data_IF_642920379711
#
_entry.id   IF_642920379711
#
_cell.length_a   1.000
_cell.length_b   1.000
_cell.length_c   1.000
_cell.angle_alpha   90.00
_cell.angle_beta   90.00
_cell.angle_gamma   90.00
#
_symmetry.space_group_name_H-M   'P 1'
#
loop_
_entity.id
_entity.type
_entity.pdbx_description
1 polymer ?
#
# COMPACT_ATOMS: atom_id res chain seq x y z
N UNK A 1 -5.41 3.95 33.01
CA UNK A 1 -3.75 5.05 33.45
C UNK A 1 -4.30 6.25 32.22
N UNK A 2 -4.20 7.16 33.03
CA UNK A 2 -4.83 8.58 32.95
C UNK A 2 -4.16 9.75 32.00
N UNK A 3 -3.50 8.96 30.80
CA UNK A 3 -2.76 9.35 29.49
C UNK A 3 -3.88 9.62 28.23
N UNK A 4 -3.08 10.50 28.11
CA UNK A 4 -4.43 11.27 26.43
C UNK A 4 -4.56 9.71 25.87
N UNK A 5 -5.82 9.54 24.94
CA UNK A 5 -5.93 8.57 24.33
C UNK A 5 -5.16 8.67 23.23
N UNK A 6 -4.75 9.94 22.64
CA UNK A 6 -4.27 10.62 21.57
C UNK A 6 -2.82 10.24 21.50
N UNK A 7 -2.14 9.98 22.73
CA UNK A 7 -0.80 10.03 22.28
C UNK A 7 -0.33 8.22 22.54
N UNK A 8 -1.67 7.13 23.29
CA UNK A 8 -1.87 6.09 22.77
C UNK A 8 -2.02 5.42 21.16
N UNK A 9 -2.62 6.60 20.77
CA UNK A 9 -2.71 6.29 19.47
C UNK A 9 -1.40 5.91 18.74
N UNK A 10 -0.76 7.68 18.46
CA UNK A 10 0.47 7.71 17.97
C UNK A 10 1.48 6.77 18.53
N UNK A 11 1.91 6.48 19.70
CA UNK A 11 2.77 5.27 20.05
C UNK A 11 2.12 4.08 19.28
N UNK A 12 0.99 3.91 19.18
CA UNK A 12 0.76 2.48 18.40
C UNK A 12 1.08 2.61 17.08
N UNK A 13 0.57 3.71 16.61
CA UNK A 13 1.18 3.77 15.39
C UNK A 13 2.71 4.05 14.52
N UNK A 14 3.49 4.56 15.79
CA UNK A 14 4.81 4.57 15.39
C UNK A 14 5.22 3.47 15.70
N UNK A 15 4.97 2.62 16.64
CA UNK A 15 5.36 1.48 17.14
C UNK A 15 5.41 -0.09 16.12
N UNK A 16 4.12 0.59 15.20
CA UNK A 16 3.75 -0.65 14.49
C UNK A 16 4.51 -0.01 12.95
N UNK A 17 4.26 1.13 12.38
CA UNK A 17 4.90 1.67 11.36
C UNK A 17 6.26 1.14 11.40
N UNK A 18 7.20 1.20 12.19
CA UNK A 18 8.98 0.87 12.04
C UNK A 18 9.25 -0.24 11.40
N UNK A 19 8.71 -1.99 11.98
CA UNK A 19 9.17 -2.82 11.40
C UNK A 19 8.36 -2.65 10.02
N UNK A 20 7.46 -2.13 9.64
CA UNK A 20 6.52 -2.40 8.25
C UNK A 20 7.79 -1.44 7.42
N UNK A 21 8.42 -0.40 7.74
CA UNK A 21 9.44 0.43 6.91
C UNK A 21 10.58 -0.45 6.66
N UNK A 22 11.06 -1.11 7.55
CA UNK A 22 12.25 -2.07 7.62
C UNK A 22 12.17 -3.29 6.61
N UNK A 23 10.37 -3.96 6.73
CA UNK A 23 10.26 -4.81 5.72
C UNK A 23 10.26 -3.84 4.47
N UNK A 24 9.48 -2.66 3.84
CA UNK A 24 9.43 -2.07 2.70
C UNK A 24 10.81 -1.57 2.39
N UNK A 25 12.17 -1.48 2.93
CA UNK A 25 13.68 -1.20 2.47
C UNK A 25 13.84 -2.35 1.65
N UNK A 26 13.75 -3.86 3.16
CA UNK A 26 13.58 -4.79 2.53
C UNK A 26 13.69 -5.77 0.70
N UNK A 27 12.25 -5.34 0.85
CA UNK A 27 11.72 -5.49 -0.44
C UNK A 27 12.01 -4.66 -1.50
N UNK A 28 12.24 -3.13 -1.18
CA UNK A 28 12.57 -2.53 -2.48
C UNK A 28 14.48 -2.96 -2.80
N UNK A 29 14.80 -3.23 -1.81
CA UNK A 29 16.42 -3.49 -1.74
C UNK A 29 16.70 -5.32 -2.80
N UNK A 30 15.40 -6.22 -2.58
CA UNK A 30 15.52 -7.31 -3.25
C UNK A 30 14.91 -7.01 -4.68
N UNK A 31 14.39 -6.24 -4.69
CA UNK A 31 13.47 -5.95 -6.25
C UNK A 31 14.94 -5.29 -7.01
N UNK A 32 15.22 -4.32 -6.49
CA UNK A 32 16.32 -3.78 -6.93
C UNK A 32 17.80 -4.51 -8.22
N UNK A 33 18.25 -5.23 -6.48
CA UNK A 33 19.03 -6.21 -7.08
C UNK A 33 18.89 -7.58 -7.74
N UNK A 34 17.50 -7.77 -7.48
CA UNK A 34 17.02 -8.90 -8.02
C UNK A 34 16.71 -8.44 -9.72
N UNK A 35 16.90 -7.66 -10.25
CA UNK A 35 17.15 -7.23 -11.40
C UNK A 35 15.61 -6.63 -11.99
N UNK A 36 14.79 -6.71 -11.29
CA UNK A 36 13.19 -6.54 -11.62
C UNK A 36 13.22 -5.22 -11.91
N UNK A 37 13.60 -4.06 -11.30
CA UNK A 37 13.65 -2.48 -11.45
C UNK A 37 15.09 -1.95 -11.55
N UNK A 38 15.92 -2.21 -12.06
CA UNK A 38 17.45 -2.11 -12.41
C UNK A 38 17.98 -0.56 -12.27
N UNK A 39 16.79 -0.26 -13.26
CA UNK A 39 16.98 1.62 -13.91
C UNK A 39 16.13 2.96 -12.64
N UNK A 40 15.26 2.13 -12.08
CA UNK A 40 14.72 2.93 -11.36
C UNK A 40 15.71 3.34 -10.05
N UNK A 41 14.89 4.61 -9.45
CA UNK A 41 15.79 4.64 -8.11
C UNK A 41 15.01 4.34 -7.28
N UNK A 42 15.63 4.00 -6.10
CA UNK A 42 15.36 3.54 -5.00
C UNK A 42 14.17 3.80 -4.15
N UNK A 43 14.51 5.19 -4.11
CA UNK A 43 13.70 6.18 -3.52
C UNK A 43 12.38 6.08 -4.19
N UNK A 44 11.73 5.97 -5.45
CA UNK A 44 10.83 5.97 -5.95
C UNK A 44 9.86 4.97 -5.87
N UNK A 45 11.04 3.25 -6.27
CA UNK A 45 10.35 2.27 -5.57
C UNK A 45 9.98 2.13 -4.23
N UNK A 46 10.57 2.44 -2.90
CA UNK A 46 10.27 2.62 -1.92
C UNK A 46 9.13 3.04 -1.00
N UNK A 47 8.62 4.57 -1.66
CA UNK A 47 7.37 5.14 -1.51
C UNK A 47 6.18 4.77 -1.81
N UNK A 48 5.79 3.92 -2.65
CA UNK A 48 4.55 3.65 -2.89
C UNK A 48 4.02 1.88 -2.16
N UNK A 49 5.16 1.72 -1.54
CA UNK A 49 5.09 0.34 -0.32
C UNK A 49 5.07 1.06 0.92
N UNK A 50 5.58 1.86 1.38
CA UNK A 50 5.52 2.92 2.32
C UNK A 50 4.25 3.59 2.95
N UNK A 51 3.38 4.06 1.98
CA UNK A 51 2.05 4.98 1.45
C UNK A 51 1.10 3.61 1.83
N UNK A 52 1.55 2.28 1.23
CA UNK A 52 0.46 1.18 1.62
C UNK A 52 0.40 0.77 2.64
N UNK A 53 1.92 0.62 3.19
CA UNK A 53 1.72 0.13 4.71
C UNK A 53 1.05 1.06 5.56
N UNK A 54 1.12 2.32 5.40
CA UNK A 54 0.67 3.10 6.20
C UNK A 54 -0.87 3.25 6.49
N UNK A 55 -1.85 3.18 5.00
CA UNK A 55 -3.12 3.02 4.54
C UNK A 55 -3.38 2.01 5.15
N UNK A 56 -2.83 0.31 4.96
CA UNK A 56 -3.04 -0.47 5.94
C UNK A 56 -3.49 -0.70 7.02
N UNK A 57 -2.06 -0.22 7.89
CA UNK A 57 -2.57 0.25 9.74
C UNK A 57 -3.60 0.94 9.95
N UNK A 58 -3.96 1.95 9.29
CA UNK A 58 -5.16 3.18 9.18
C UNK A 58 -6.39 2.03 9.04
N UNK A 59 -6.42 1.64 8.44
CA UNK A 59 -7.57 0.83 7.83
C UNK A 59 -7.78 -0.54 9.10
N UNK A 60 -6.70 -1.11 9.31
CA UNK A 60 -6.75 -1.95 10.41
C UNK A 60 -7.39 -1.19 11.58
N UNK A 61 -6.62 -0.11 12.01
CA UNK A 61 -7.35 0.41 13.35
C UNK A 61 -8.84 1.37 13.09
N UNK A 62 -9.56 1.42 11.85
CA UNK A 62 -10.58 1.77 11.66
C UNK A 62 -11.46 0.62 11.84
N UNK A 63 -11.23 -0.60 11.76
CA UNK A 63 -11.76 -1.86 11.84
C UNK A 63 -11.83 -2.18 13.23
N UNK A 64 -10.88 -2.69 13.80
CA UNK A 64 -10.18 -2.68 14.91
C UNK A 64 -11.67 -1.59 16.00
N UNK A 65 -11.88 -0.36 15.60
CA UNK A 65 -13.01 0.37 16.35
C UNK A 65 -14.13 -0.33 16.49
N UNK A 66 -14.34 -1.03 15.04
CA UNK A 66 -16.38 -1.47 15.31
C UNK A 66 -16.30 -3.04 16.17
N UNK A 67 -15.13 -3.59 16.54
CA UNK A 67 -15.14 -4.41 16.92
C UNK A 67 -14.60 -4.95 18.61
N UNK A 68 -15.29 -5.17 19.40
CA UNK A 68 -14.86 -5.39 21.00
C UNK A 68 -13.73 -7.13 20.78
N UNK A 69 -14.05 -7.69 19.81
CA UNK A 69 -13.58 -8.94 20.00
C UNK A 69 -12.02 -8.53 18.94
N UNK A 70 -11.01 -9.19 19.28
CA UNK A 70 -10.11 -9.19 18.60
C UNK A 70 -10.08 -10.62 17.54
N UNK A 71 -10.84 -11.54 17.47
CA UNK A 71 -10.46 -12.75 16.52
C UNK A 71 -11.27 -12.43 15.45
N UNK A 72 -12.68 -11.65 15.93
CA UNK A 72 -13.69 -11.18 14.88
C UNK A 72 -13.16 -9.81 14.17
N UNK A 73 -12.63 -8.93 14.89
CA UNK A 73 -11.30 -7.88 14.31
C UNK A 73 -10.87 -8.24 13.35
N UNK A 74 -9.50 -9.41 13.36
CA UNK A 74 -8.96 -9.48 12.77
C UNK A 74 -9.20 -10.21 11.20
N UNK A 75 -10.27 -11.31 11.56
CA UNK A 75 -10.92 -11.60 10.18
C UNK A 75 -11.76 -11.01 9.17
N UNK A 76 -12.55 -9.79 10.20
CA UNK A 76 -13.16 -9.05 9.21
C UNK A 76 -12.09 -8.17 8.77
N UNK A 77 -11.35 -7.68 9.36
CA UNK A 77 -10.12 -6.60 8.44
C UNK A 77 -9.27 -7.52 7.67
N UNK A 78 -9.45 -9.08 7.63
CA UNK A 78 -8.60 -9.61 6.28
C UNK A 78 -9.79 -9.71 5.67
N UNK A 79 -11.17 -9.63 5.76
CA UNK A 79 -12.30 -10.00 4.38
C UNK A 79 -11.94 -8.21 3.77
N UNK A 80 -12.18 -6.99 4.46
CA UNK A 80 -12.34 -5.84 4.01
C UNK A 80 -10.63 -5.72 3.37
N UNK A 81 -9.39 -6.15 4.13
CA UNK A 81 -8.11 -5.97 2.75
C UNK A 81 -8.41 -6.81 1.36
N UNK A 82 -8.97 -8.33 1.75
CA UNK A 82 -9.27 -8.54 0.10
C UNK A 82 -10.17 -7.84 -0.51
N UNK A 83 -11.63 -7.48 0.11
CA UNK A 83 -12.37 -6.65 -0.59
C UNK A 83 -11.70 -5.54 -1.10
N UNK A 84 -10.54 -4.68 -0.61
CA UNK A 84 -10.06 -3.47 -1.16
C UNK A 84 -8.93 -3.90 -2.14
N UNK A 85 -8.87 -4.89 -2.40
CA UNK A 85 -7.76 -5.50 -3.93
C UNK A 85 -8.50 -6.06 -4.61
N UNK A 86 -10.08 -5.94 -4.60
CA UNK A 86 -10.61 -6.71 -5.78
C UNK A 86 -10.89 -5.32 -6.77
N UNK A 87 -10.78 -4.03 -6.83
CA UNK A 87 -10.95 -3.35 -7.56
C UNK A 87 -9.63 -2.91 -8.62
N UNK A 88 -8.80 -3.68 -8.31
CA UNK A 88 -6.90 -3.94 -8.79
C UNK A 88 -7.66 -4.46 -9.79
N UNK A 89 -7.93 -5.61 -9.49
CA UNK A 89 -7.96 -6.86 -10.57
C UNK A 89 -8.68 -6.25 -11.79
N UNK A 90 -10.11 -5.52 -11.52
CA UNK A 90 -10.95 -4.51 -12.65
C UNK A 90 -9.92 -4.45 -13.45
N UNK A 91 -9.02 -2.86 -12.50
CA UNK A 91 -7.91 -2.04 -13.54
C UNK A 91 -7.43 -2.86 -14.19
N UNK A 92 -6.72 -3.48 -13.76
CA UNK A 92 -5.92 -4.46 -14.80
C UNK A 92 -6.71 -5.21 -15.88
N UNK A 93 -7.87 -5.41 -15.92
CA UNK A 93 -8.70 -5.44 -17.19
C UNK A 93 -9.40 -4.53 -17.64
N UNK A 94 -9.84 -3.84 -17.35
CA UNK A 94 -10.42 -2.77 -18.37
C UNK A 94 -9.41 -1.53 -18.39
N UNK A 95 -8.28 -1.40 -17.99
CA UNK A 95 -7.23 -0.07 -18.21
C UNK A 95 -6.98 0.57 -19.66
N UNK A 96 -7.75 -0.12 -20.89
CA UNK A 96 -7.40 0.17 -21.78
C UNK A 96 -8.58 1.31 -22.40
N UNK A 97 -9.70 0.99 -21.92
CA UNK A 97 -11.14 1.77 -21.75
C UNK A 97 -11.74 2.43 -20.42
N UNK A 98 -11.27 3.07 -19.62
CA UNK A 98 -11.12 3.65 -18.58
C UNK A 98 -10.97 4.97 -18.68
N UNK A 99 -12.12 6.09 -19.14
CA UNK A 99 -11.74 7.38 -18.52
C UNK A 99 -11.32 7.81 -17.40
N UNK A 100 -10.49 9.07 -17.25
CA UNK A 100 -10.09 9.43 -16.19
C UNK A 100 -10.67 9.90 -14.64
N UNK A 101 -11.85 10.12 -14.76
CA UNK A 101 -12.72 10.08 -13.40
C UNK A 101 -12.97 8.67 -12.86
N UNK A 102 -12.86 7.77 -13.42
CA UNK A 102 -12.94 5.83 -13.34
C UNK A 102 -11.76 5.67 -12.86
N UNK A 103 -10.40 6.35 -13.58
CA UNK A 103 -9.31 6.15 -12.72
C UNK A 103 -8.46 6.69 -11.44
N UNK A 104 -9.29 7.89 -11.44
CA UNK A 104 -9.24 8.61 -9.84
C UNK A 104 -10.16 7.58 -8.64
N UNK A 105 -11.47 7.51 -9.51
CA UNK A 105 -12.21 6.69 -8.51
C UNK A 105 -11.96 5.52 -8.13
N UNK A 106 -10.86 5.24 -8.67
CA UNK A 106 -10.80 3.19 -8.37
C UNK A 106 -9.19 3.41 -7.64
N UNK A 107 -8.38 4.07 -8.44
CA UNK A 107 -7.47 5.18 -6.79
C UNK A 107 -7.34 5.60 -5.94
N UNK A 108 -8.73 5.67 -5.10
CA UNK A 108 -9.02 5.72 -4.02
C UNK A 108 -8.94 4.61 -2.63
N UNK A 109 -8.87 3.39 -3.33
CA UNK A 109 -8.11 2.48 -2.37
C UNK A 109 -6.62 2.22 -2.69
N UNK A 110 -5.93 2.10 -1.86
CA UNK A 110 -4.57 2.22 -1.48
C UNK A 110 -3.94 1.34 -2.17
N UNK A 111 -4.76 -0.29 -1.99
CA UNK A 111 -3.89 -0.76 -2.80
C UNK A 111 -4.53 -1.05 -4.67
N UNK A 112 -5.06 -0.76 -5.18
CA UNK A 112 -5.35 -0.09 -6.50
C UNK A 112 -4.13 1.09 -6.70
N UNK A 113 -4.26 2.13 -6.07
CA UNK A 113 -3.09 2.89 -5.99
C UNK A 113 -1.44 2.42 -6.10
N UNK A 114 -1.39 1.36 -5.12
CA UNK A 114 -0.41 0.60 -5.45
C UNK A 114 -0.03 -0.23 -6.78
N UNK A 115 -1.09 -0.93 -6.96
CA UNK A 115 -1.16 -1.95 -8.28
C UNK A 115 -0.55 -0.85 -9.25
N UNK A 116 -1.31 0.06 -9.42
CA UNK A 116 -1.32 0.80 -10.72
C UNK A 116 0.00 1.62 -10.72
N UNK A 117 0.63 2.28 -9.62
CA UNK A 117 1.91 2.33 -9.49
C UNK A 117 3.37 1.25 -10.15
N UNK A 118 3.01 0.03 -9.46
CA UNK A 118 3.57 -0.89 -9.92
C UNK A 118 3.60 -1.31 -11.52
N UNK A 119 2.70 -1.48 -12.39
CA UNK A 119 2.60 -1.62 -13.27
C UNK A 119 2.83 -0.22 -14.31
N UNK A 120 2.97 0.87 -13.86
CA UNK A 120 3.30 2.03 -14.50
C UNK A 120 4.85 2.11 -14.02
N UNK A 121 5.48 1.72 -13.12
CA UNK A 121 7.11 1.42 -12.60
C UNK A 121 7.46 0.01 -13.51
N UNK A 122 6.90 -1.06 -14.29
CA UNK A 122 7.40 -1.97 -14.61
C UNK A 122 7.00 -1.41 -16.58
N UNK A 123 6.57 -0.68 -16.73
CA UNK A 123 6.35 0.33 -17.87
C UNK A 123 7.50 1.27 -18.50
N UNK A 124 7.98 1.99 -17.43
CA UNK A 124 8.49 2.55 -17.78
C UNK A 124 10.31 1.72 -17.44
N UNK A 125 10.26 0.88 -16.51
CA UNK A 125 11.71 0.11 -16.85
C UNK A 125 11.51 -1.00 -18.24
N UNK A 126 10.73 -1.19 -18.95
CA UNK A 126 10.67 -1.73 -20.11
C UNK A 126 11.03 -0.87 -21.16
N UNK A 127 10.79 -0.01 -21.21
CA UNK A 127 10.94 1.15 -22.08
C UNK A 127 12.65 1.43 -21.79
N UNK A 128 13.52 1.00 -20.52
CA UNK A 128 14.96 1.58 -20.15
C UNK A 128 15.24 2.58 -19.79
N UNK A 129 14.47 3.84 -19.31
CA UNK A 129 14.14 5.02 -19.07
C UNK A 129 14.64 4.75 -17.64
N UNK A 130 13.81 4.33 -16.81
CA UNK A 130 13.83 3.97 -15.06
C UNK A 130 12.84 5.09 -14.75
N UNK A 131 12.41 5.17 -13.71
CA UNK A 131 11.87 6.57 -13.00
C UNK A 131 12.67 7.19 -11.98
N UNK A 132 12.97 8.33 -12.30
CA UNK A 132 13.33 8.94 -11.39
C UNK A 132 13.33 9.97 -10.97
N UNK A 133 13.12 10.65 -9.52
CA UNK A 133 12.78 11.83 -9.35
C UNK A 133 12.84 13.36 -9.93
#
# INVERSE_FOLDING_TARGET
MGLNSTINFISWLISSYIPMIFVSIIVAVVLKYGGIFPASELTVTITPLLTLALSALMLGYLVSAFFTKANLATLCGILIYFISYLPFILVMFLEAKMQLVHKILINLSSATAFGYASIYLTRLEYQGEGIQW
#
